data_IF_740635924746
#
_entry.id   IF_740635924746
#
_cell.length_a   1.000
_cell.length_b   1.000
_cell.length_c   1.000
_cell.angle_alpha   90.00
_cell.angle_beta   90.00
_cell.angle_gamma   90.00
#
_symmetry.space_group_name_H-M   'P 1'
#
loop_
_entity.id
_entity.type
_entity.pdbx_description
1 polymer ?
#
# COMPACT_ATOMS: atom_id res chain seq x y z
N UNK A 1 -27.24 0.17 8.69
CA UNK A 1 -26.41 -0.46 8.08
C UNK A 1 -25.51 0.34 7.87
N UNK A 2 -24.26 0.28 7.57
CA UNK A 2 -23.06 0.38 7.85
C UNK A 2 -22.72 0.62 6.15
N UNK A 3 -22.69 2.16 5.94
CA UNK A 3 -22.22 2.39 4.25
C UNK A 3 -20.57 2.40 4.11
N UNK A 4 -20.60 1.20 3.17
CA UNK A 4 -19.09 1.04 2.76
C UNK A 4 -18.48 1.75 2.41
N UNK A 5 -19.35 2.88 2.02
CA UNK A 5 -18.43 4.62 0.79
C UNK A 5 -17.92 5.54 1.81
N UNK A 6 -18.62 5.52 3.52
CA UNK A 6 -17.47 5.61 4.43
C UNK A 6 -16.38 5.61 4.98
N UNK A 7 -16.19 3.99 5.28
CA UNK A 7 -14.98 3.11 4.84
C UNK A 7 -14.00 3.29 4.05
N UNK A 8 -12.49 4.20 4.60
CA UNK A 8 -11.67 4.06 3.43
C UNK A 8 -11.26 2.51 2.88
N UNK A 9 -11.13 2.85 2.08
CA UNK A 9 -10.36 1.56 1.13
C UNK A 9 -9.02 1.04 0.88
N UNK A 10 -7.93 2.10 1.15
CA UNK A 10 -7.05 1.69 2.05
C UNK A 10 -6.95 1.95 3.39
N UNK A 11 -6.39 0.27 4.20
CA UNK A 11 -6.64 0.71 5.55
C UNK A 11 -5.06 0.54 6.38
N UNK A 12 -5.02 1.09 7.10
CA UNK A 12 -4.18 0.81 7.44
C UNK A 12 -2.94 -0.64 8.49
N UNK A 13 -2.17 -1.15 8.25
CA UNK A 13 -1.21 -1.83 8.88
C UNK A 13 0.03 -1.22 10.02
N UNK A 14 -0.04 -2.42 10.82
CA UNK A 14 1.63 -2.21 11.87
C UNK A 14 2.43 -2.94 11.98
N UNK A 15 3.45 -2.67 12.42
CA UNK A 15 4.61 -3.81 12.35
C UNK A 15 4.04 -5.02 13.33
N UNK A 16 2.81 -5.27 14.26
CA UNK A 16 1.95 -6.21 14.86
C UNK A 16 1.03 -6.88 14.30
N UNK A 17 0.30 -6.40 12.79
CA UNK A 17 -0.46 -6.66 12.16
C UNK A 17 0.29 -7.11 10.71
N UNK A 18 1.23 -7.11 10.41
CA UNK A 18 1.81 -7.32 8.97
C UNK A 18 1.84 -8.28 8.10
N UNK A 19 2.13 -9.66 9.49
CA UNK A 19 2.06 -11.04 9.03
C UNK A 19 1.06 -11.53 8.57
N UNK A 20 0.04 -10.58 9.24
CA UNK A 20 -1.48 -11.70 8.62
C UNK A 20 -2.06 -10.72 7.96
N UNK A 21 -2.04 -9.26 7.64
CA UNK A 21 -2.87 -8.69 6.80
C UNK A 21 -2.01 -8.62 5.57
N UNK A 22 -0.98 -8.46 5.29
CA UNK A 22 -0.01 -8.21 4.27
C UNK A 22 0.80 -9.87 3.45
N UNK A 23 1.49 -10.78 4.41
CA UNK A 23 2.50 -11.82 4.19
C UNK A 23 1.82 -13.28 4.07
N UNK A 24 0.34 -13.33 5.00
CA UNK A 24 -0.62 -14.45 4.85
C UNK A 24 -1.87 -14.09 3.74
N UNK A 25 -1.90 -13.00 3.82
CA UNK A 25 -2.82 -12.69 2.45
C UNK A 25 -3.02 -13.96 1.46
N UNK A 26 -4.52 -14.15 1.08
CA UNK A 26 -5.04 -15.04 0.01
C UNK A 26 -4.82 -14.30 -1.20
N UNK A 27 -4.49 -13.03 -1.81
CA UNK A 27 -4.07 -12.35 -2.65
C UNK A 27 -3.27 -11.19 -2.32
N UNK A 28 -2.79 -10.69 -4.03
CA UNK A 28 -2.12 -9.54 -3.72
C UNK A 28 -2.16 -8.53 -3.28
N UNK A 29 -1.44 -7.39 -2.28
CA UNK A 29 -1.18 -6.51 -1.74
C UNK A 29 -0.64 -5.72 -1.72
N UNK A 30 -0.96 -4.63 -1.79
CA UNK A 30 0.18 -3.33 -2.43
C UNK A 30 -0.14 -2.26 -1.07
N UNK A 31 1.26 -2.29 -0.68
CA UNK A 31 1.56 -1.64 0.64
C UNK A 31 2.14 -0.03 0.41
N UNK A 32 1.46 0.64 0.91
CA UNK A 32 2.00 1.98 0.15
C UNK A 32 2.98 2.75 1.73
N UNK A 33 3.84 2.30 1.60
CA UNK A 33 4.57 3.18 3.39
C UNK A 33 4.85 4.53 3.01
N UNK A 34 4.43 5.24 4.18
CA UNK A 34 3.99 6.84 4.56
C UNK A 34 4.53 7.12 5.05
N UNK A 35 4.26 8.69 5.24
CA UNK A 35 4.77 9.67 7.12
C UNK A 35 3.76 10.80 6.70
N UNK A 36 3.42 10.95 7.62
CA UNK A 36 2.12 12.44 7.87
C UNK A 36 3.23 13.52 7.68
N UNK A 37 4.07 13.92 8.04
CA UNK A 37 5.06 14.82 6.94
C UNK A 37 5.39 14.44 5.57
N UNK A 38 5.75 13.64 4.74
CA UNK A 38 5.66 13.31 3.64
C UNK A 38 4.15 14.03 2.80
N UNK A 39 4.95 15.08 2.20
CA UNK A 39 3.20 15.86 0.81
C UNK A 39 3.62 14.94 -0.42
N UNK A 40 4.24 14.42 -1.12
CA UNK A 40 3.93 13.64 -1.88
C UNK A 40 3.30 12.06 -2.22
N UNK A 41 3.25 11.74 -0.27
CA UNK A 41 2.58 10.77 0.10
C UNK A 41 1.26 11.68 0.58
N UNK A 42 0.65 12.50 0.64
CA UNK A 42 -0.28 12.93 0.71
C UNK A 42 -1.28 13.37 -0.72
N UNK A 43 -0.48 13.17 -1.61
CA UNK A 43 -1.00 13.76 -2.79
C UNK A 43 -0.97 12.50 -3.40
N UNK A 44 -0.75 11.48 -3.74
CA UNK A 44 -0.31 10.07 -3.64
C UNK A 44 -2.12 9.43 -3.46
N UNK A 45 -2.27 9.84 -2.26
CA UNK A 45 -3.44 9.27 -1.14
C UNK A 45 -4.38 8.97 -2.18
N UNK A 46 -5.07 9.58 -2.53
CA UNK A 46 -6.54 10.03 -3.20
C UNK A 46 -6.65 8.90 -4.60
N UNK A 47 -5.07 8.84 -5.13
CA UNK A 47 -5.13 7.93 -6.12
C UNK A 47 -4.96 6.25 -5.67
N UNK A 48 -4.69 5.93 -4.88
CA UNK A 48 -4.48 5.23 -3.97
C UNK A 48 -5.42 4.84 -3.30
N UNK A 49 -6.51 5.50 -2.89
CA UNK A 49 -8.30 4.97 -2.83
C UNK A 49 -8.83 4.27 -3.53
N UNK A 50 -8.94 5.48 -5.16
CA UNK A 50 -9.45 5.51 -5.97
C UNK A 50 -8.93 3.73 -6.34
N UNK A 51 -7.71 3.26 -7.13
CA UNK A 51 -7.01 1.96 -7.42
C UNK A 51 -7.32 1.29 -5.91
N UNK A 52 -8.03 1.18 -5.08
CA UNK A 52 -7.93 0.39 -3.95
C UNK A 52 -9.74 -0.06 -4.14
N UNK A 53 -10.54 0.76 -4.56
CA UNK A 53 -11.82 0.51 -4.87
C UNK A 53 -11.97 -0.37 -6.31
N UNK A 54 -11.26 0.48 -6.56
CA UNK A 54 -11.33 -0.51 -8.51
C UNK A 54 -10.67 -2.12 -8.51
N UNK A 55 -9.98 -2.21 -7.08
CA UNK A 55 -9.82 -3.32 -7.21
C UNK A 55 -10.03 -4.56 -6.39
N UNK A 56 -11.10 -3.99 -5.60
CA UNK A 56 -12.01 -4.58 -4.49
C UNK A 56 -11.71 -6.20 -5.06
N UNK A 57 -11.49 -6.69 -3.75
CA UNK A 57 -11.92 -8.05 -3.95
C UNK A 57 -10.75 -8.64 -4.80
N UNK A 58 -9.42 -8.09 -5.77
CA UNK A 58 -8.64 -8.82 -6.46
C UNK A 58 -7.29 -8.46 -5.78
N UNK A 59 -7.00 -7.12 -5.39
CA UNK A 59 -5.92 -6.57 -4.91
C UNK A 59 -6.24 -5.86 -3.49
N UNK A 60 -5.50 -6.10 -2.49
CA UNK A 60 -5.79 -5.56 -1.07
C UNK A 60 -5.04 -4.06 -1.43
N UNK A 61 -5.48 -3.44 -0.90
CA UNK A 61 -4.34 -2.15 -0.75
C UNK A 61 -4.01 -1.44 0.55
N UNK A 62 -3.17 -1.32 1.64
CA UNK A 62 -3.22 -0.99 2.83
C UNK A 62 -1.77 0.00 2.64
N UNK A 63 -1.83 0.73 3.71
CA UNK A 63 -0.96 1.66 4.25
C UNK A 63 -0.27 0.95 5.46
N UNK A 64 1.37 1.66 5.59
CA UNK A 64 2.35 1.94 7.06
C UNK A 64 2.74 3.19 7.09
N UNK A 65 2.93 3.39 8.30
CA UNK A 65 3.19 4.98 8.66
C UNK A 65 5.02 4.16 9.14
N UNK A 66 6.06 5.05 8.79
CA UNK A 66 6.75 4.71 8.94
C UNK A 66 7.67 4.84 10.62
N UNK A 67 7.06 6.05 10.68
CA UNK A 67 7.60 6.47 12.39
C UNK A 67 6.72 5.70 13.10
N UNK A 68 5.51 5.14 12.88
CA UNK A 68 5.00 4.33 13.84
C UNK A 68 5.25 2.95 14.05
N UNK A 69 5.68 2.50 12.53
CA UNK A 69 6.40 1.25 12.67
C UNK A 69 7.62 0.61 12.09
N UNK A 70 8.51 0.91 12.75
CA UNK A 70 10.04 1.23 12.35
C UNK A 70 11.08 -0.41 12.26
N UNK A 71 9.82 -1.44 12.63
CA UNK A 71 10.09 -2.81 12.26
C UNK A 71 9.93 -3.32 11.09
N UNK A 72 8.90 -3.46 10.43
CA UNK A 72 8.89 -3.39 9.00
C UNK A 72 9.43 -2.56 8.15
N UNK A 73 9.18 -1.58 8.34
CA UNK A 73 10.34 -0.02 7.68
C UNK A 73 11.44 -0.57 7.91
N UNK A 74 12.13 -0.97 8.49
CA UNK A 74 13.87 -1.65 8.71
C UNK A 74 13.53 -2.89 8.22
N UNK A 75 13.08 -3.86 7.90
CA UNK A 75 13.25 -4.81 7.30
C UNK A 75 12.97 -5.04 6.20
N UNK A 76 12.34 -4.33 5.27
CA UNK A 76 12.26 -3.91 3.82
C UNK A 76 12.93 -2.88 3.12
N UNK A 77 13.64 -2.55 4.17
CA UNK A 77 14.70 -1.21 3.62
C UNK A 77 14.24 -0.17 3.16
N UNK A 78 13.23 0.54 3.63
CA UNK A 78 12.37 1.51 3.30
C UNK A 78 13.32 3.08 2.72
N UNK A 79 13.38 3.39 2.23
CA UNK A 79 14.43 4.87 2.24
C UNK A 79 13.93 6.09 2.02
N UNK A 80 13.30 5.76 0.64
CA UNK A 80 12.66 6.94 0.04
C UNK A 80 10.77 7.01 0.57
N UNK A 81 9.67 8.26 0.07
CA UNK A 81 8.92 8.12 0.50
C UNK A 81 8.04 9.15 -0.48
N UNK A 82 6.98 8.21 -1.24
CA UNK A 82 6.10 7.08 -0.63
C UNK A 82 7.17 6.09 -1.54
N UNK A 83 6.92 4.96 -0.78
CA UNK A 83 7.61 3.48 -1.54
C UNK A 83 6.31 2.94 -1.32
N UNK A 84 5.94 2.25 -2.33
CA UNK A 84 5.24 1.01 -2.68
C UNK A 84 5.98 -0.60 -2.95
N UNK A 85 5.32 -1.31 -2.70
CA UNK A 85 5.94 -2.70 -2.20
C UNK A 85 4.48 -3.53 -2.98
N UNK A 86 4.31 -4.01 -3.68
CA UNK A 86 3.37 -5.29 -4.05
C UNK A 86 3.91 -6.57 -3.82
N UNK A 87 2.84 -7.21 -2.47
CA UNK A 87 3.04 -8.76 -1.98
C UNK A 87 2.58 -9.64 -2.64
N UNK A 88 2.71 -10.76 -3.37
CA UNK A 88 2.54 -12.14 -3.39
C UNK A 88 2.63 -12.94 -2.80
N UNK A 89 1.98 -13.69 -2.40
CA UNK A 89 2.41 -15.03 -1.60
C UNK A 89 3.09 -14.77 -0.18
N UNK A 90 3.06 -13.49 0.08
CA UNK A 90 4.27 -12.87 1.62
C UNK A 90 5.79 -12.78 0.65
N UNK A 91 6.00 -12.48 -0.98
CA UNK A 91 7.33 -12.12 -1.40
C UNK A 91 6.16 -11.03 -1.92
N UNK A 92 7.94 -9.98 -1.90
CA UNK A 92 7.71 -8.80 -2.63
C UNK A 92 7.85 -9.21 -4.28
N UNK A 93 6.98 -8.98 -4.90
CA UNK A 93 7.05 -8.95 -6.65
C UNK A 93 7.57 -7.83 -7.50
N UNK A 94 6.84 -6.38 -6.88
CA UNK A 94 7.41 -5.38 -7.24
C UNK A 94 7.34 -4.27 -6.50
N UNK A 95 8.09 -2.72 -6.48
CA UNK A 95 8.76 -1.64 -5.94
C UNK A 95 8.52 -0.98 -7.09
N UNK A 96 7.62 0.40 -6.44
CA UNK A 96 7.95 1.55 -7.19
C UNK A 96 8.30 3.00 -6.03
N UNK A 97 9.10 3.48 -6.19
CA UNK A 97 9.81 5.05 -5.41
C UNK A 97 9.08 5.99 -5.42
N UNK A 98 8.71 6.84 -4.86
CA UNK A 98 8.43 8.02 -5.39
C UNK A 98 6.73 8.19 -5.61
N UNK A 99 6.53 9.44 -5.99
CA UNK A 99 4.94 10.03 -6.70
C UNK A 99 4.59 9.57 -8.26
N UNK A 100 3.72 8.94 -8.79
CA UNK A 100 3.53 8.73 -9.98
C UNK A 100 1.98 8.44 -10.29
N UNK A 101 1.47 9.76 -11.43
CA UNK A 101 0.79 9.62 -11.93
C UNK A 101 -0.02 8.52 -11.81
N UNK A 102 -1.13 8.47 -11.31
CA UNK A 102 -3.19 7.70 -11.61
C UNK A 102 -2.88 6.51 -12.37
N UNK A 103 -2.61 6.80 -13.41
CA UNK A 103 -2.53 6.36 -14.62
C UNK A 103 -1.24 5.30 -14.84
N UNK A 104 -0.14 6.06 -14.89
CA UNK A 104 1.29 5.49 -14.92
C UNK A 104 1.33 4.04 -13.45
N UNK A 105 0.52 4.62 -12.63
CA UNK A 105 0.77 3.27 -11.09
C UNK A 105 0.00 2.37 -11.62
N UNK A 106 -0.87 2.40 -12.71
CA UNK A 106 -2.09 1.77 -12.48
C UNK A 106 -1.74 0.89 -13.51
N UNK A 107 -0.84 1.57 -14.83
CA UNK A 107 0.03 0.38 -15.58
C UNK A 107 1.01 -0.64 -14.91
N UNK A 108 1.80 0.44 -14.28
CA UNK A 108 2.40 -0.63 -13.03
C UNK A 108 2.21 -1.93 -12.37
N UNK A 109 1.07 -1.42 -12.08
CA UNK A 109 0.43 -2.48 -10.80
C UNK A 109 -0.05 -3.64 -12.00
N UNK A 110 -0.26 -3.34 -12.91
CA UNK A 110 -1.43 -4.31 -13.73
C UNK A 110 0.00 -5.22 -14.31
N UNK A 111 1.13 -4.77 -14.54
CA UNK A 111 2.58 -5.71 -15.27
C UNK A 111 2.56 -6.20 -14.32
N UNK A 112 2.19 -5.86 -12.78
CA UNK A 112 3.19 -6.54 -11.79
C UNK A 112 2.49 -7.82 -11.18
N UNK A 113 1.13 -7.64 -11.29
CA UNK A 113 0.23 -8.55 -10.40
C UNK A 113 -0.14 -9.87 -11.60
#
# INVERSE_FOLDING_TARGET
MSDKSEEPAVRPVTDVTFADDVLAAGRPVLVDFHAEWCGPCHTLAPALEQIAEENAGRIDVVKLDVDKNPEITTQFGIRGLPTLLLFKAGEVVASQVGLLPKARLKAWLAEAV
#
